data_IF_987622457083
#
_entry.id   IF_987622457083
#
_cell.length_a   1.000
_cell.length_b   1.000
_cell.length_c   1.000
_cell.angle_alpha   90.00
_cell.angle_beta   90.00
_cell.angle_gamma   90.00
#
_symmetry.space_group_name_H-M   'P 1'
#
loop_
_entity.id
_entity.type
_entity.pdbx_description
1 polymer ?
#
# COMPACT_ATOMS: atom_id res chain seq x y z
N UNK A 1 2.33 -15.72 24.94
CA UNK A 1 2.75 -14.45 24.66
C UNK A 1 1.55 -13.94 23.55
N UNK A 2 1.59 -12.69 23.39
CA UNK A 2 0.69 -11.66 22.40
C UNK A 2 1.95 -11.34 21.66
N UNK A 3 1.08 -11.64 20.16
CA UNK A 3 2.76 -11.33 19.33
C UNK A 3 2.53 -9.70 19.09
N UNK A 4 3.62 -9.47 18.46
CA UNK A 4 3.68 -7.89 18.24
C UNK A 4 3.54 -7.94 16.92
N UNK A 5 2.45 -6.89 17.01
CA UNK A 5 1.81 -6.35 15.41
C UNK A 5 2.46 -4.98 15.52
N UNK A 6 2.79 -4.69 14.10
CA UNK A 6 3.65 -3.35 13.20
C UNK A 6 2.98 -3.00 12.49
N UNK A 7 2.90 -1.70 11.81
CA UNK A 7 2.54 -1.12 10.97
C UNK A 7 3.75 0.02 10.72
N UNK A 8 4.46 0.20 9.80
CA UNK A 8 5.58 0.88 9.63
C UNK A 8 4.89 1.59 8.44
N UNK A 9 4.98 2.95 8.13
CA UNK A 9 4.64 3.98 7.16
C UNK A 9 5.59 4.87 6.77
N UNK A 10 6.30 4.81 5.19
CA UNK A 10 7.18 5.56 5.29
C UNK A 10 6.81 6.65 3.59
N UNK A 11 6.82 7.55 3.85
CA UNK A 11 6.26 8.59 2.82
C UNK A 11 7.57 9.78 2.09
N UNK A 12 7.99 9.42 1.40
CA UNK A 12 8.94 10.49 0.85
C UNK A 12 8.30 10.93 -0.51
N UNK A 13 9.34 12.46 -0.99
CA UNK A 13 8.79 13.10 -2.41
C UNK A 13 10.41 13.22 -2.68
N UNK A 14 11.16 12.88 -3.81
CA UNK A 14 12.27 13.39 -4.02
C UNK A 14 11.75 13.66 -5.90
N UNK A 15 12.02 14.85 -6.21
CA UNK A 15 12.14 15.20 -7.78
C UNK A 15 10.66 14.83 -8.38
N UNK A 16 10.00 15.29 -7.15
CA UNK A 16 8.36 14.95 -7.36
C UNK A 16 7.99 13.58 -8.00
N UNK A 17 8.57 12.81 -7.33
CA UNK A 17 7.88 11.50 -7.60
C UNK A 17 7.86 11.49 -5.77
N UNK A 18 6.42 11.25 -5.51
CA UNK A 18 5.53 10.43 -4.27
C UNK A 18 5.90 9.00 -4.59
N UNK A 19 6.99 8.68 -2.74
CA UNK A 19 6.54 7.43 -3.08
C UNK A 19 6.42 6.67 -1.22
N UNK A 20 5.50 6.19 -1.43
CA UNK A 20 4.87 5.50 -0.18
C UNK A 20 4.67 4.54 -0.21
N UNK A 21 5.47 3.42 0.90
CA UNK A 21 5.94 2.64 1.15
C UNK A 21 5.34 1.97 2.77
N UNK A 22 4.41 1.10 2.77
CA UNK A 22 3.88 0.12 3.94
C UNK A 22 3.91 -0.81 4.07
N UNK A 23 4.63 -1.22 5.17
CA UNK A 23 4.95 -2.49 5.74
C UNK A 23 4.16 -2.93 6.75
N UNK A 24 2.86 -3.60 6.82
CA UNK A 24 2.05 -4.52 8.11
C UNK A 24 2.70 -5.78 8.08
N UNK A 25 3.07 -6.28 9.63
CA UNK A 25 2.79 -7.52 10.39
C UNK A 25 1.61 -8.47 10.09
N UNK A 26 2.06 -9.77 9.39
CA UNK A 26 0.57 -10.93 9.32
C UNK A 26 1.25 -11.65 10.69
N UNK A 27 0.14 -11.58 11.45
CA UNK A 27 0.25 -12.45 12.68
C UNK A 27 -0.16 -13.65 12.61
N UNK A 28 1.15 -14.86 12.93
CA UNK A 28 1.28 -16.18 12.29
C UNK A 28 -0.06 -16.96 13.54
N UNK A 29 -0.94 -16.35 14.69
CA UNK A 29 -1.94 -16.79 14.69
C UNK A 29 -3.15 -16.05 14.17
N UNK A 30 -3.03 -16.93 13.06
CA UNK A 30 -4.32 -16.39 12.71
C UNK A 30 -6.01 -16.88 12.87
N UNK A 31 -6.47 -16.11 13.53
CA UNK A 31 -8.14 -16.38 13.30
C UNK A 31 -8.68 -16.34 12.30
N UNK A 32 -9.44 -16.82 11.60
CA UNK A 32 -10.46 -16.86 11.22
C UNK A 32 -10.93 -16.34 10.21
N UNK A 33 -10.56 -15.01 10.18
CA UNK A 33 -11.20 -13.79 9.21
C UNK A 33 -10.53 -13.59 7.95
N UNK A 34 -11.38 -14.61 6.80
CA UNK A 34 -11.66 -14.23 5.77
C UNK A 34 -11.71 -12.95 5.27
N UNK A 35 -10.50 -11.85 4.80
CA UNK A 35 -10.25 -10.88 4.11
C UNK A 35 -10.99 -11.05 2.30
N UNK A 36 -12.00 -10.07 2.78
CA UNK A 36 -12.65 -10.20 1.22
C UNK A 36 -12.25 -9.56 0.10
N UNK A 37 -10.67 -8.93 0.53
CA UNK A 37 -10.00 -8.42 -0.10
C UNK A 37 -10.65 -7.27 -1.14
N UNK A 38 -12.21 -6.99 -0.88
CA UNK A 38 -12.97 -6.02 -1.31
C UNK A 38 -12.70 -4.31 -1.06
N UNK A 39 -12.09 -4.45 -0.45
CA UNK A 39 -11.34 -2.55 -0.23
C UNK A 39 -10.24 -2.45 -1.02
N UNK A 40 -8.92 -3.52 -0.69
CA UNK A 40 -8.11 -2.99 -1.52
C UNK A 40 -8.50 -2.86 -3.35
N UNK A 41 -9.40 -3.86 -3.73
CA UNK A 41 -9.67 -4.15 -4.99
C UNK A 41 -10.39 -2.31 -5.18
N UNK A 42 -11.28 -2.10 -4.37
CA UNK A 42 -11.86 -0.54 -4.50
C UNK A 42 -10.64 0.45 -4.59
N UNK A 43 -10.01 0.29 -3.39
CA UNK A 43 -9.09 1.35 -3.91
C UNK A 43 -8.25 1.48 -4.77
N UNK A 44 -7.73 0.26 -5.68
CA UNK A 44 -6.88 0.17 -6.47
C UNK A 44 -7.43 0.59 -8.09
N UNK A 45 -9.26 0.06 -8.14
CA UNK A 45 -10.10 1.00 -8.79
C UNK A 45 -9.63 2.21 -8.77
N UNK A 46 -9.87 2.99 -7.14
CA UNK A 46 -10.22 4.58 -8.01
C UNK A 46 -8.69 5.02 -7.93
N UNK A 47 -7.78 4.73 -7.46
CA UNK A 47 -6.27 4.97 -7.97
C UNK A 47 -6.03 4.92 -9.55
N UNK A 48 -6.77 3.71 -10.03
CA UNK A 48 -7.09 3.80 -11.52
C UNK A 48 -7.71 4.84 -11.94
N UNK A 49 -8.97 5.37 -11.51
CA UNK A 49 -9.93 5.90 -12.18
C UNK A 49 -9.14 7.82 -12.05
N UNK A 50 -8.39 7.82 -10.80
CA UNK A 50 -8.10 9.36 -10.86
C UNK A 50 -6.72 9.58 -11.20
N UNK A 51 -5.47 8.48 -11.48
CA UNK A 51 -4.53 8.66 -12.26
C UNK A 51 -4.38 7.69 -13.20
N UNK A 52 -4.96 7.29 -13.86
CA UNK A 52 -5.06 6.04 -15.14
C UNK A 52 -3.81 5.35 -15.06
N UNK A 53 -3.11 5.24 -16.08
CA UNK A 53 -1.45 4.51 -15.76
C UNK A 53 -0.25 5.07 -15.53
N UNK A 54 -0.69 6.36 -14.80
CA UNK A 54 0.41 6.78 -14.17
C UNK A 54 1.26 6.79 -13.05
N UNK A 55 1.22 5.57 -12.38
CA UNK A 55 1.78 5.31 -11.29
C UNK A 55 2.14 3.75 -11.16
N UNK A 56 2.90 3.08 -10.30
CA UNK A 56 3.35 2.11 -9.97
C UNK A 56 2.88 1.71 -8.37
N UNK A 57 2.20 0.69 -8.52
CA UNK A 57 2.10 -0.07 -7.34
C UNK A 57 2.37 -1.58 -7.47
N UNK A 58 3.12 -1.64 -6.27
CA UNK A 58 3.60 -3.14 -6.12
C UNK A 58 3.00 -3.79 -4.59
N UNK A 59 2.42 -4.62 -4.76
CA UNK A 59 2.01 -5.52 -3.35
C UNK A 59 2.55 -6.37 -3.54
N UNK A 60 2.75 -6.48 -2.16
CA UNK A 60 4.03 -8.22 -1.79
C UNK A 60 3.37 -8.90 -0.59
N UNK A 61 3.27 -10.09 -0.17
CA UNK A 61 2.36 -10.20 0.75
C UNK A 61 3.60 -11.90 1.20
N UNK A 62 4.05 -11.50 2.02
CA UNK A 62 4.74 -12.89 2.55
C UNK A 62 4.37 -13.38 3.81
N UNK A 63 4.68 -14.47 4.38
CA UNK A 63 4.54 -15.14 5.29
C UNK A 63 4.17 -14.27 6.71
N UNK A 64 5.28 -13.62 7.11
CA UNK A 64 4.76 -12.92 7.66
C UNK A 64 4.19 -11.41 7.75
N UNK A 65 4.34 -10.47 6.73
CA UNK A 65 4.40 -9.23 6.18
C UNK A 65 3.88 -8.83 5.16
N UNK A 66 2.76 -8.01 4.99
CA UNK A 66 1.74 -7.33 3.76
C UNK A 66 2.66 -6.30 3.69
N UNK A 67 3.11 -5.96 1.77
CA UNK A 67 3.70 -4.54 1.99
C UNK A 67 3.34 -4.25 0.60
N UNK A 68 2.95 -3.13 0.76
CA UNK A 68 2.67 -1.70 -0.42
C UNK A 68 3.73 -1.09 -0.88
N UNK A 69 3.94 -0.74 -1.79
CA UNK A 69 5.07 0.03 -2.68
C UNK A 69 4.22 0.90 -3.76
N UNK A 70 4.05 2.27 -3.42
CA UNK A 70 3.49 3.12 -4.40
C UNK A 70 4.01 4.37 -4.88
N UNK A 71 4.44 4.30 -6.15
CA UNK A 71 5.27 5.73 -6.65
C UNK A 71 4.38 6.19 -7.80
N UNK A 72 4.04 7.14 -7.54
CA UNK A 72 3.46 8.31 -7.93
C UNK A 72 3.78 9.59 -8.43
N UNK A 73 4.12 9.76 -9.79
CA UNK A 73 4.36 10.90 -10.36
C UNK A 73 3.49 12.72 -9.76
N UNK A 74 4.35 13.33 -8.73
CA UNK A 74 2.95 13.89 -8.62
C UNK A 74 2.91 15.18 -9.94
N UNK A 75 2.24 15.76 -10.56
CA UNK A 75 1.94 16.53 -11.18
C UNK A 75 2.10 18.18 -10.34
N UNK A 76 2.59 18.94 -11.10
CA UNK A 76 2.32 20.39 -10.60
C UNK A 76 1.10 20.66 -11.33
N UNK A 77 0.26 21.26 -9.98
CA UNK A 77 -1.04 21.94 -10.33
C UNK A 77 -0.57 23.39 -11.13
N UNK A 78 -0.34 23.25 -12.37
CA UNK A 78 -0.59 24.95 -13.16
C UNK A 78 -2.03 25.56 -12.78
N UNK A 79 -1.87 26.56 -12.14
CA UNK A 79 -2.79 27.48 -11.71
C UNK A 79 -3.07 28.18 -13.61
#
# INVERSE_FOLDING_TARGET
>A
AIEKCFVRIIITVENGLLHLHVVNSIPQKKTDVVSTKIGLKNTIERLNLIYGKNYKLDIQENKNTYIVDLKLQLKKFVE
#
